data_IF_616212475973
#
_entry.id   IF_616212475973
#
_cell.length_a   1.000
_cell.length_b   1.000
_cell.length_c   1.000
_cell.angle_alpha   90.00
_cell.angle_beta   90.00
_cell.angle_gamma   90.00
#
_symmetry.space_group_name_H-M   'P 1'
#
loop_
_entity.id
_entity.type
_entity.pdbx_description
1 polymer ?
#
# COMPACT_ATOMS: atom_id res chain seq x y z
N UNK A 1 7.06 40.86 4.88
CA UNK A 1 6.83 39.40 5.53
C UNK A 1 5.65 39.10 6.52
N UNK A 2 5.28 40.56 7.33
CA UNK A 2 3.97 40.00 8.21
C UNK A 2 3.04 39.95 7.12
N UNK A 3 2.99 39.86 5.96
CA UNK A 3 1.73 40.05 5.04
C UNK A 3 1.25 38.43 4.60
N UNK A 4 2.26 37.58 4.62
CA UNK A 4 1.99 36.26 3.81
C UNK A 4 0.99 35.56 4.66
N UNK A 5 1.65 35.28 6.06
CA UNK A 5 1.12 34.20 7.29
C UNK A 5 0.08 34.84 7.63
N UNK A 6 -0.92 36.12 7.37
CA UNK A 6 -1.58 36.63 7.73
C UNK A 6 -2.84 36.36 6.85
N UNK A 7 -2.13 36.90 5.43
CA UNK A 7 -3.22 36.14 4.35
C UNK A 7 -3.77 34.77 4.28
N UNK A 8 -2.54 33.53 4.33
CA UNK A 8 -2.96 32.56 4.63
C UNK A 8 -3.98 31.94 5.74
N UNK A 9 -3.37 32.90 6.71
CA UNK A 9 -4.30 32.42 8.18
C UNK A 9 -6.08 33.02 7.83
N UNK A 10 -5.88 34.35 7.51
CA UNK A 10 -7.20 34.11 7.23
C UNK A 10 -7.87 33.80 5.65
N UNK A 11 -7.04 33.05 4.59
CA UNK A 11 -7.54 32.54 3.62
C UNK A 11 -8.46 30.77 4.81
N UNK A 12 -7.39 29.80 4.80
CA UNK A 12 -7.72 29.11 6.38
C UNK A 12 -9.13 29.41 6.71
N UNK A 13 -9.34 30.19 7.56
CA UNK A 13 -10.38 31.09 8.80
C UNK A 13 -12.16 31.29 7.41
N UNK A 14 -10.87 31.81 6.48
CA UNK A 14 -12.63 31.70 5.96
C UNK A 14 -13.27 30.89 4.90
N UNK A 15 -12.31 30.02 4.61
CA UNK A 15 -12.48 28.36 4.07
C UNK A 15 -13.69 27.93 4.45
N UNK A 16 -14.56 27.25 3.74
CA UNK A 16 -15.78 26.15 4.32
C UNK A 16 -14.62 24.65 3.91
N UNK A 17 -13.71 24.70 3.93
CA UNK A 17 -13.16 23.19 3.90
C UNK A 17 -13.02 23.26 5.06
N UNK A 18 -12.24 24.07 6.29
CA UNK A 18 -12.64 24.07 7.99
C UNK A 18 -13.48 23.39 8.63
N UNK A 19 -14.95 23.50 7.58
CA UNK A 19 -15.83 22.53 8.09
C UNK A 19 -16.19 21.23 7.56
N UNK A 20 -15.14 21.46 5.97
CA UNK A 20 -15.27 19.91 6.06
C UNK A 20 -14.10 19.09 6.11
N UNK A 21 -12.99 19.38 7.13
CA UNK A 21 -11.87 19.17 7.38
C UNK A 21 -12.55 17.40 8.50
N UNK A 22 -13.39 17.73 9.15
CA UNK A 22 -13.66 16.10 9.66
C UNK A 22 -13.58 14.96 9.20
N UNK A 23 -14.95 15.75 7.34
CA UNK A 23 -15.05 14.40 6.05
C UNK A 23 -13.80 14.26 5.45
N UNK A 24 -12.89 14.89 5.31
CA UNK A 24 -11.55 15.00 4.35
C UNK A 24 -11.11 13.77 4.99
N UNK A 25 -10.85 14.30 7.33
CA UNK A 25 -10.03 13.25 7.86
C UNK A 25 -11.24 11.63 7.55
N UNK A 26 -11.96 11.80 7.68
CA UNK A 26 -13.19 10.25 7.91
C UNK A 26 -12.83 9.76 6.80
N UNK A 27 -12.63 10.13 6.01
CA UNK A 27 -12.65 9.41 4.23
C UNK A 27 -11.11 9.21 4.53
N UNK A 28 -9.66 10.29 4.37
CA UNK A 28 -8.74 9.21 4.36
C UNK A 28 -8.77 8.13 5.58
N UNK A 29 -8.99 8.27 6.62
CA UNK A 29 -9.16 7.78 7.97
C UNK A 29 -9.67 5.87 7.35
N UNK A 30 -10.97 6.46 6.90
CA UNK A 30 -12.26 5.39 6.80
C UNK A 30 -11.12 4.13 5.95
N UNK A 31 -10.07 4.74 4.71
CA UNK A 31 -9.48 3.66 3.94
C UNK A 31 -8.69 2.71 4.49
N UNK A 32 -7.91 3.96 5.34
CA UNK A 32 -6.46 3.10 5.94
C UNK A 32 -7.50 1.80 6.70
N UNK A 33 -8.39 2.28 7.59
CA UNK A 33 -8.90 1.35 8.78
C UNK A 33 -9.71 0.18 8.01
N UNK A 34 -10.33 0.35 7.06
CA UNK A 34 -11.05 -0.94 5.93
C UNK A 34 -10.17 -2.05 5.71
N UNK A 35 -8.85 -1.83 6.09
CA UNK A 35 -7.84 -2.67 5.38
C UNK A 35 -7.25 -3.75 6.71
N UNK A 36 -7.77 -2.97 7.49
CA UNK A 36 -7.43 -3.99 9.26
C UNK A 36 -5.52 -3.36 8.92
N UNK A 37 -5.01 -3.74 9.66
CA UNK A 37 -3.32 -3.62 10.23
C UNK A 37 -2.60 -4.27 9.41
N UNK A 38 -2.70 -5.21 8.83
CA UNK A 38 -1.63 -5.13 7.78
C UNK A 38 -0.69 -4.58 7.18
N UNK A 39 -0.71 -4.21 6.71
CA UNK A 39 0.02 -2.87 6.48
C UNK A 39 1.49 -1.92 7.26
N UNK A 40 0.76 -2.39 8.75
CA UNK A 40 1.88 -1.48 9.83
C UNK A 40 3.37 -2.36 9.87
N UNK A 41 3.45 -3.26 9.03
CA UNK A 41 4.18 -4.50 9.17
C UNK A 41 5.60 -3.86 8.21
N UNK A 42 4.75 -2.88 6.93
CA UNK A 42 6.07 -2.33 6.11
C UNK A 42 5.70 -1.23 5.98
N UNK A 43 6.94 0.01 6.00
CA UNK A 43 6.92 1.14 5.57
C UNK A 43 6.48 1.60 4.42
N UNK A 44 6.65 1.28 3.27
CA UNK A 44 6.36 1.39 1.66
C UNK A 44 5.17 1.50 1.91
N UNK A 45 4.29 0.16 2.49
CA UNK A 45 3.33 -0.09 2.41
C UNK A 45 2.04 0.34 2.83
N UNK A 46 2.48 0.87 4.25
CA UNK A 46 1.91 2.02 4.99
C UNK A 46 1.74 3.58 4.53
N UNK A 47 3.18 3.58 3.99
CA UNK A 47 2.84 5.18 3.07
C UNK A 47 1.80 5.14 2.00
N UNK A 48 1.69 4.05 1.06
CA UNK A 48 1.04 4.13 0.13
C UNK A 48 -0.64 4.12 0.35
N UNK A 49 -1.11 3.12 1.48
CA UNK A 49 -2.01 3.11 1.98
C UNK A 49 -2.87 4.22 2.76
N UNK A 50 -1.52 5.19 3.12
CA UNK A 50 -1.76 6.40 3.59
C UNK A 50 -2.60 7.11 2.33
N UNK A 51 -1.50 6.77 1.10
CA UNK A 51 -1.68 7.80 -0.30
C UNK A 51 -3.03 7.53 -0.77
N UNK A 52 -4.06 6.28 -0.04
CA UNK A 52 -5.16 5.84 -0.65
C UNK A 52 -5.99 6.46 -0.21
N UNK A 53 -6.02 7.28 1.25
CA UNK A 53 -7.15 7.90 1.53
C UNK A 53 -7.04 9.37 0.15
N UNK A 54 -6.03 9.80 -0.17
CA UNK A 54 -5.74 10.73 -1.34
C UNK A 54 -7.22 10.29 -2.64
N UNK A 55 -7.29 9.18 -3.02
CA UNK A 55 -8.39 8.79 -3.52
C UNK A 55 -9.30 9.48 -3.67
N UNK A 56 -9.80 9.55 -2.29
CA UNK A 56 -11.02 10.37 -1.71
C UNK A 56 -10.64 11.52 -1.27
N UNK A 57 -10.04 11.71 -1.08
CA UNK A 57 -9.78 13.03 -0.31
C UNK A 57 -9.48 14.12 -1.69
N UNK A 58 -8.86 13.99 -2.84
CA UNK A 58 -8.33 14.42 -3.83
C UNK A 58 -9.82 15.07 -4.73
N UNK A 59 -11.07 14.28 -4.87
CA UNK A 59 -12.18 14.75 -6.08
C UNK A 59 -13.04 15.69 -4.88
N UNK A 60 -12.60 15.28 -3.35
CA UNK A 60 -13.95 16.19 -2.35
C UNK A 60 -13.18 17.41 -2.68
N UNK A 61 -11.84 17.46 -1.63
CA UNK A 61 -11.26 18.87 -2.37
C UNK A 61 -11.35 19.75 -3.61
N UNK A 62 -11.44 19.18 -4.69
CA UNK A 62 -11.62 19.72 -5.98
C UNK A 62 -13.37 19.97 -5.77
N UNK A 63 -13.96 19.24 -5.61
CA UNK A 63 -15.50 19.60 -5.20
C UNK A 63 -15.74 20.80 -4.20
N UNK A 64 -15.00 21.09 -3.64
CA UNK A 64 -15.07 22.01 -2.43
C UNK A 64 -14.40 23.55 -2.72
N UNK A 65 -13.04 23.34 -3.60
CA UNK A 65 -12.72 24.19 -4.24
C UNK A 65 -13.26 24.50 -5.37
N UNK A 66 -14.33 24.41 -6.03
CA UNK A 66 -15.02 24.78 -7.19
C UNK A 66 -16.62 25.47 -6.66
N UNK A 67 -16.89 24.97 -5.46
CA UNK A 67 -17.99 25.54 -5.00
C UNK A 67 -17.53 26.89 -4.17
N UNK A 68 -16.13 27.24 -3.05
CA UNK A 68 -15.42 28.25 -2.97
C UNK A 68 -15.31 29.03 -3.87
N UNK A 69 -14.46 28.65 -4.99
CA UNK A 69 -14.49 29.46 -5.70
C UNK A 69 -15.76 30.83 -6.74
N UNK A 70 -16.85 29.75 -6.51
CA UNK A 70 -18.41 30.38 -6.97
C UNK A 70 -18.70 31.65 -6.05
N UNK A 71 -18.88 30.60 -4.44
CA UNK A 71 -19.25 31.57 -3.52
C UNK A 71 -18.45 32.31 -3.75
N UNK A 72 -17.49 32.76 -3.48
CA UNK A 72 -16.53 34.06 -3.18
C UNK A 72 -16.08 34.76 -4.95
N UNK A 73 -16.66 34.38 -6.12
CA UNK A 73 -16.77 35.25 -6.98
C UNK A 73 -17.99 35.83 -6.99
N UNK A 74 -19.44 35.66 -5.95
CA UNK A 74 -20.74 36.31 -5.95
C UNK A 74 -20.40 36.98 -4.78
N UNK A 75 -19.38 37.42 -3.56
CA UNK A 75 -19.00 37.55 -2.39
C UNK A 75 -18.69 38.93 -2.22
N UNK A 76 -17.30 38.58 -2.90
CA UNK A 76 -15.98 39.18 -2.56
C UNK A 76 -15.57 40.10 -3.90
N UNK A 77 -16.01 40.44 -4.44
CA UNK A 77 -16.35 41.61 -5.30
C UNK A 77 -15.72 42.82 -4.86
N UNK A 78 -15.62 42.96 -3.21
CA UNK A 78 -15.35 44.22 -2.47
C UNK A 78 -14.14 44.05 -1.59
N UNK A 79 -13.80 42.62 -1.06
CA UNK A 79 -13.06 42.16 -0.24
C UNK A 79 -11.57 41.85 -1.06
N UNK A 80 -11.83 41.47 -2.10
CA UNK A 80 -10.61 40.70 -2.76
C UNK A 80 -9.96 42.16 -4.22
N UNK A 81 -10.63 43.04 -4.04
CA UNK A 81 -9.65 44.71 -4.33
C UNK A 81 -8.51 44.88 -3.66
N UNK A 82 -8.03 44.73 -2.83
CA UNK A 82 -6.73 45.10 -2.15
C UNK A 82 -5.43 44.24 -2.39
N UNK A 83 -6.13 43.05 -3.45
CA UNK A 83 -5.21 41.68 -3.85
C UNK A 83 -4.85 42.17 -5.51
N UNK A 84 -4.27 43.11 -5.32
CA UNK A 84 -4.32 43.81 -6.98
C UNK A 84 -3.60 42.40 -8.01
N UNK A 85 -2.45 41.19 -7.55
CA UNK A 85 -2.27 40.46 -8.10
C UNK A 85 -3.19 39.77 -8.48
N UNK A 86 -3.78 38.88 -9.87
CA UNK A 86 -4.86 37.87 -9.63
C UNK A 86 -3.70 36.51 -9.22
N UNK A 87 -2.78 36.19 -9.21
CA UNK A 87 -2.27 34.62 -8.56
C UNK A 87 -2.18 34.98 -7.01
N UNK A 88 -2.22 35.99 -6.42
CA UNK A 88 -2.62 36.03 -4.99
C UNK A 88 -3.99 35.70 -4.56
N UNK A 89 -5.10 36.09 -5.79
CA UNK A 89 -6.26 35.43 -5.59
C UNK A 89 -6.64 34.52 -5.48
N UNK A 90 -6.00 33.75 -6.20
CA UNK A 90 -5.97 32.14 -6.40
C UNK A 90 -5.27 31.45 -5.68
N UNK A 91 -3.84 31.85 -5.05
CA UNK A 91 -3.46 31.27 -3.50
C UNK A 91 -4.02 31.98 -2.58
N UNK A 92 -4.94 32.48 -2.29
CA UNK A 92 -5.91 33.00 -1.27
C UNK A 92 -7.40 31.66 -1.28
N UNK A 93 -7.58 31.90 -2.50
CA UNK A 93 -9.09 31.18 -2.43
C UNK A 93 -8.69 29.53 -2.47
N UNK A 94 -7.65 29.50 -3.12
CA UNK A 94 -7.37 27.52 -3.20
C UNK A 94 -6.64 27.74 -2.05
N UNK A 95 -6.10 28.37 -1.17
CA UNK A 95 -4.89 28.16 -0.63
C UNK A 95 -5.15 27.46 0.66
N UNK A 96 -7.36 28.14 0.61
CA UNK A 96 -7.73 27.67 1.99
C UNK A 96 -8.31 26.29 2.30
N UNK A 97 -7.97 25.62 0.85
CA UNK A 97 -8.76 24.26 1.20
C UNK A 97 -7.75 23.35 0.66
N UNK A 98 -6.81 23.81 -0.32
CA UNK A 98 -5.39 23.03 -0.37
C UNK A 98 -4.84 22.71 1.16
N UNK A 99 -4.39 23.83 2.26
CA UNK A 99 -4.15 23.80 3.49
C UNK A 99 -4.83 22.52 4.26
N UNK A 100 -6.18 23.15 4.13
CA UNK A 100 -7.39 21.79 4.88
C UNK A 100 -6.93 20.51 4.66
N UNK A 101 -6.99 20.18 3.17
CA UNK A 101 -6.57 18.65 3.10
C UNK A 101 -5.35 18.66 2.72
N UNK A 102 -4.40 19.18 2.86
CA UNK A 102 -3.08 18.94 3.02
C UNK A 102 -2.88 18.87 4.87
N UNK A 103 -3.40 19.12 5.97
CA UNK A 103 -3.20 19.17 6.82
C UNK A 103 -3.96 17.76 7.04
N UNK A 104 -5.33 17.54 6.85
CA UNK A 104 -6.11 16.25 6.89
C UNK A 104 -4.60 14.98 6.23
N UNK A 105 -4.79 15.29 5.20
CA UNK A 105 -3.83 14.09 4.91
C UNK A 105 -2.07 14.00 5.72
N UNK A 106 -1.69 15.03 6.17
CA UNK A 106 -0.55 14.93 7.07
C UNK A 106 -0.86 14.26 8.62
N UNK A 107 -1.77 14.42 9.13
CA UNK A 107 -2.78 13.77 10.67
C UNK A 107 -2.49 12.62 10.02
N UNK A 108 -3.19 12.06 8.39
CA UNK A 108 -3.46 10.25 8.44
C UNK A 108 -2.16 9.75 7.91
N UNK A 109 -1.26 10.54 7.71
CA UNK A 109 0.13 9.92 7.36
C UNK A 109 0.79 10.18 8.89
N UNK A 110 0.98 10.56 9.40
CA UNK A 110 1.39 11.01 10.93
C UNK A 110 1.09 9.88 11.74
N UNK A 111 -0.70 9.58 12.01
CA UNK A 111 -0.86 8.77 12.69
C UNK A 111 -0.70 7.01 11.95
N UNK A 112 -0.55 6.90 10.76
CA UNK A 112 -0.12 5.62 10.22
C UNK A 112 1.54 5.50 10.10
N UNK A 113 2.19 6.32 10.48
CA UNK A 113 4.13 6.55 10.95
C UNK A 113 3.85 6.03 11.86
N UNK A 114 3.13 6.22 13.28
CA UNK A 114 3.49 6.47 14.29
C UNK A 114 2.57 4.94 14.62
N UNK A 115 1.66 4.74 13.95
CA UNK A 115 1.24 3.12 14.39
C UNK A 115 2.31 1.93 13.59
N UNK A 116 3.11 2.42 12.27
CA UNK A 116 4.20 1.73 12.05
C UNK A 116 5.37 1.49 13.53
N UNK A 117 5.50 2.46 13.67
CA UNK A 117 6.50 2.70 14.79
C UNK A 117 6.52 1.56 16.05
N UNK A 118 4.98 1.90 16.55
CA UNK A 118 4.58 0.67 17.55
C UNK A 118 4.32 -0.75 16.96
N UNK A 119 4.35 -0.36 16.43
CA UNK A 119 4.73 -2.22 15.46
C UNK A 119 5.86 -2.61 15.57
N UNK A 120 6.46 -1.53 15.50
CA UNK A 120 8.17 -2.07 16.02
C UNK A 120 8.56 -2.39 14.73
N UNK A 121 7.92 -2.40 13.73
CA UNK A 121 8.95 -2.03 12.05
C UNK A 121 9.67 -1.39 12.19
N UNK A 122 10.93 -2.24 11.76
CA UNK A 122 12.74 -1.86 11.53
C UNK A 122 12.75 -0.65 10.27
N UNK A 123 14.33 0.46 10.25
CA UNK A 123 14.19 1.13 9.62
C UNK A 123 13.81 2.64 9.46
N UNK A 124 13.33 2.99 8.47
CA UNK A 124 12.73 4.46 8.15
C UNK A 124 11.86 4.61 7.08
N UNK A 125 10.60 5.38 7.26
CA UNK A 125 9.38 5.77 5.65
C UNK A 125 10.30 6.27 4.88
N UNK A 126 10.56 6.15 3.62
CA UNK A 126 10.61 6.75 2.67
C UNK A 126 9.39 7.90 2.27
N UNK A 127 9.59 8.99 2.93
CA UNK A 127 8.24 10.17 2.47
C UNK A 127 8.43 11.04 1.64
N UNK A 128 9.51 10.43 0.38
CA UNK A 128 9.37 11.15 -1.12
C UNK A 128 7.31 11.26 -1.88
N UNK A 129 6.92 9.71 -1.76
CA UNK A 129 5.88 9.56 -2.13
C UNK A 129 4.61 10.60 -1.66
N UNK A 130 4.88 11.23 -0.22
CA UNK A 130 3.87 11.75 0.37
C UNK A 130 4.26 13.23 -0.20
N UNK A 131 4.92 13.66 -1.03
CA UNK A 131 5.31 14.72 -1.87
C UNK A 131 4.43 14.81 -3.18
N UNK A 132 3.88 13.51 -3.43
CA UNK A 132 3.64 13.29 -4.79
C UNK A 132 1.65 13.23 -4.29
N UNK A 133 1.75 12.89 -3.42
CA UNK A 133 0.41 13.16 -2.80
C UNK A 133 -0.21 14.73 -2.64
N UNK A 134 0.88 15.57 -2.14
CA UNK A 134 0.29 17.15 -1.93
C UNK A 134 0.42 17.39 -2.99
N UNK A 135 1.14 17.37 -4.18
CA UNK A 135 1.13 17.62 -5.52
C UNK A 135 -0.18 17.45 -6.31
N UNK A 136 -0.57 16.15 -6.16
CA UNK A 136 -2.06 15.48 -6.51
C UNK A 136 -2.84 16.47 -5.92
N UNK A 137 -3.09 16.62 -4.72
CA UNK A 137 -3.93 17.35 -4.17
C UNK A 137 -4.12 18.59 -4.30
N UNK A 138 -2.75 19.17 -4.38
CA UNK A 138 -3.08 20.63 -5.33
C UNK A 138 -3.40 21.33 -6.29
N UNK A 139 -3.05 19.76 -7.88
CA UNK A 139 -3.68 19.83 -8.82
C UNK A 139 -4.72 19.56 -8.86
N UNK A 140 -5.78 19.04 -8.08
CA UNK A 140 -7.11 18.68 -7.66
C UNK A 140 -7.40 20.02 -7.49
N UNK A 141 -7.70 20.48 -6.37
CA UNK A 141 -8.20 21.73 -5.70
C UNK A 141 -7.74 22.92 -7.07
N UNK A 142 -6.74 23.06 -7.60
CA UNK A 142 -6.52 23.96 -8.77
C UNK A 142 -7.81 23.59 -9.80
N UNK A 143 -7.71 22.44 -10.43
CA UNK A 143 -8.75 22.11 -11.09
C UNK A 143 -10.05 22.22 -10.76
N UNK A 144 -10.08 21.67 -9.47
CA UNK A 144 -11.29 22.07 -9.05
C UNK A 144 -11.61 23.88 -8.97
N UNK A 145 -11.22 24.54 -8.33
CA UNK A 145 -11.06 26.43 -8.53
C UNK A 145 -11.43 26.73 -9.61
N UNK A 146 -10.43 26.16 -10.81
CA UNK A 146 -10.64 26.83 -12.06
C UNK A 146 -12.24 26.48 -12.86
N UNK A 147 -12.34 25.05 -12.85
CA UNK A 147 -13.56 24.89 -13.54
C UNK A 147 -14.60 25.96 -12.67
N UNK A 148 -14.97 26.04 -10.98
CA UNK A 148 -15.81 26.70 -10.28
C UNK A 148 -15.59 28.05 -10.57
N UNK A 149 -14.58 28.93 -11.42
CA UNK A 149 -14.70 30.15 -12.30
C UNK A 149 -15.34 30.27 -13.85
N UNK A 150 -15.52 28.68 -13.88
CA UNK A 150 -15.57 28.72 -15.97
C UNK A 150 -17.51 28.75 -15.63
N UNK A 151 -17.94 27.69 -14.79
CA UNK A 151 -19.43 27.32 -14.52
C UNK A 151 -19.92 28.26 -13.12
N UNK A 152 -21.09 28.54 -13.38
CA UNK A 152 -21.93 29.39 -12.71
C UNK A 152 -22.97 28.34 -11.21
N UNK A 153 -23.43 27.22 -11.85
CA UNK A 153 -24.11 26.04 -11.65
C UNK A 153 -23.70 25.75 -10.36
N UNK A 154 -24.61 25.75 -9.75
CA UNK A 154 -24.83 24.79 -8.08
C UNK A 154 -24.58 23.24 -7.84
N UNK A 155 -24.59 22.49 -9.62
CA UNK A 155 -24.51 21.23 -9.13
C UNK A 155 -22.90 21.32 -9.60
N UNK A 156 -22.33 22.10 -9.95
CA UNK A 156 -20.62 21.72 -10.54
C UNK A 156 -19.82 20.96 -9.27
N UNK A 157 -19.92 21.59 -8.54
CA UNK A 157 -18.72 21.11 -7.05
C UNK A 157 -19.55 19.61 -7.12
N UNK A 158 -20.80 19.54 -6.84
CA UNK A 158 -20.81 17.60 -6.69
C UNK A 158 -20.48 17.15 -8.13
N UNK A 159 -20.93 17.40 -9.15
CA UNK A 159 -20.81 16.79 -10.84
C UNK A 159 -18.93 16.53 -10.75
N UNK A 160 -18.21 17.42 -10.51
CA UNK A 160 -16.86 17.90 -10.57
C UNK A 160 -16.07 16.83 -9.58
N UNK A 161 -16.41 16.58 -8.41
CA UNK A 161 -15.99 15.71 -7.55
C UNK A 161 -16.04 14.15 -8.03
N UNK A 162 -17.78 13.58 -8.25
CA UNK A 162 -17.47 12.76 -9.17
C UNK A 162 -16.73 12.42 -10.60
N UNK A 163 -16.60 13.48 -11.34
CA UNK A 163 -15.75 13.19 -12.69
C UNK A 163 -14.36 13.30 -11.93
N UNK A 164 -13.80 13.86 -10.93
CA UNK A 164 -12.10 13.63 -10.63
C UNK A 164 -11.75 12.25 -9.86
N UNK A 165 -13.18 11.46 -8.99
CA UNK A 165 -13.32 10.50 -8.83
C UNK A 165 -12.92 9.52 -9.42
N UNK A 166 -14.13 9.33 -10.60
CA UNK A 166 -14.03 8.40 -12.01
C UNK A 166 -12.27 8.45 -12.66
N UNK A 167 -11.86 10.04 -13.12
CA UNK A 167 -10.86 9.82 -13.47
C UNK A 167 -9.75 9.47 -12.49
N UNK A 168 -9.65 9.24 -11.24
CA UNK A 168 -8.77 8.50 -10.61
C UNK A 168 -8.92 7.43 -10.24
N UNK A 169 -9.93 6.65 -10.04
CA UNK A 169 -10.40 5.20 -10.46
C UNK A 169 -10.11 4.56 -11.85
N UNK A 170 -10.26 5.24 -13.26
CA UNK A 170 -9.92 4.90 -14.14
C UNK A 170 -8.18 5.07 -14.22
N UNK A 171 -7.76 5.72 -13.43
CA UNK A 171 -6.11 6.07 -13.73
C UNK A 171 -5.85 5.26 -12.70
N UNK A 172 -6.36 4.32 -11.90
CA UNK A 172 -5.81 3.25 -10.60
C UNK A 172 -5.87 2.17 -11.01
N UNK A 173 -6.51 1.80 -11.84
CA UNK A 173 -7.59 0.24 -12.50
C UNK A 173 -6.86 -0.34 -13.79
N UNK A 174 -6.44 0.68 -14.62
CA UNK A 174 -5.93 0.83 -15.82
C UNK A 174 -6.78 0.39 -16.93
N UNK A 175 -7.87 0.47 -16.46
CA UNK A 175 -9.34 0.11 -17.47
C UNK A 175 -9.12 1.51 -18.52
N UNK A 176 -9.10 2.26 -18.59
CA UNK A 176 -7.56 3.01 -19.64
C UNK A 176 -6.61 2.68 -19.47
N UNK A 177 -6.04 2.33 -20.71
CA UNK A 177 -4.60 1.95 -21.29
C UNK A 177 -3.70 3.25 -21.19
N UNK A 178 -4.22 4.12 -21.19
CA UNK A 178 -3.67 5.74 -21.29
C UNK A 178 -3.82 6.56 -19.93
N UNK A 179 -3.71 5.57 -18.40
CA UNK A 179 -3.69 6.90 -17.42
C UNK A 179 -2.47 6.12 -16.15
N UNK A 180 -1.89 6.49 -16.46
CA UNK A 180 -0.14 6.10 -15.72
C UNK A 180 0.23 6.74 -14.82
N UNK A 181 -0.64 6.98 -13.77
CA UNK A 181 -0.67 7.69 -12.63
C UNK A 181 -1.28 7.29 -11.42
N UNK A 182 0.04 6.29 -11.12
CA UNK A 182 -0.25 5.60 -9.28
C UNK A 182 0.34 6.75 -8.25
N UNK A 183 -1.02 7.75 -8.07
CA UNK A 183 -0.36 8.28 -6.71
C UNK A 183 -0.21 7.49 -5.45
N UNK A 184 -0.78 6.47 -5.44
CA UNK A 184 -0.77 6.05 -3.84
C UNK A 184 -1.42 4.57 -5.01
N UNK A 185 -1.68 3.42 -4.21
CA UNK A 185 -2.24 2.52 -4.20
C UNK A 185 -2.90 1.46 -2.87
N UNK A 186 -4.02 1.23 -2.94
CA UNK A 186 -4.59 -0.03 -2.42
C UNK A 186 -3.92 -1.31 -2.27
N UNK A 187 -2.77 -1.43 -2.55
CA UNK A 187 -1.75 -2.18 -2.97
C UNK A 187 -1.48 -3.66 -1.86
N UNK A 188 -1.26 -5.10 -2.26
CA UNK A 188 -0.77 -5.63 -1.37
C UNK A 188 0.85 -5.33 -0.44
N UNK A 189 1.56 -6.01 -0.43
CA UNK A 189 3.00 -6.55 0.64
C UNK A 189 3.51 -5.78 -0.83
N UNK A 190 4.73 -4.71 -0.16
CA UNK A 190 5.68 -4.06 -0.86
C UNK A 190 6.82 -4.42 -0.43
N UNK A 191 7.21 -5.35 0.21
CA UNK A 191 8.72 -5.25 0.43
C UNK A 191 9.33 -6.09 -0.45
N UNK A 192 10.42 -5.39 -0.52
CA UNK A 192 11.65 -5.57 -1.57
C UNK A 192 11.14 -4.94 -2.58
N UNK A 193 10.45 -3.97 -2.87
CA UNK A 193 10.18 -3.35 -3.98
C UNK A 193 10.95 -1.55 -3.20
N UNK A 194 11.04 -0.71 -4.69
CA UNK A 194 12.02 0.19 -4.40
C UNK A 194 10.78 1.36 -5.06
N UNK A 195 10.82 2.80 -4.90
CA UNK A 195 9.90 3.44 -5.30
C UNK A 195 11.47 4.03 -7.08
N UNK A 196 10.67 4.07 -7.84
CA UNK A 196 11.84 4.03 -9.32
C UNK A 196 11.45 5.75 -9.32
N UNK A 197 12.63 6.52 -9.17
CA UNK A 197 12.51 7.65 -9.14
C UNK A 197 12.20 8.93 -10.38
N UNK A 198 12.43 8.32 -11.35
CA UNK A 198 12.09 8.49 -12.31
C UNK A 198 10.97 8.52 -12.81
N UNK A 199 9.96 7.48 -12.38
CA UNK A 199 8.46 7.33 -12.38
C UNK A 199 7.60 8.17 -11.75
N UNK A 200 8.33 8.73 -10.40
CA UNK A 200 7.99 9.33 -9.17
C UNK A 200 8.38 10.94 -9.89
N UNK A 201 9.10 11.16 -10.37
CA UNK A 201 9.58 12.44 -11.00
C UNK A 201 8.43 12.95 -12.13
N UNK A 202 8.45 11.98 -13.13
CA UNK A 202 7.29 12.52 -14.06
C UNK A 202 6.25 12.04 -13.94
N UNK A 203 5.45 11.83 -12.76
CA UNK A 203 4.23 12.02 -11.83
C UNK A 203 3.97 13.23 -11.45
N UNK A 204 5.32 13.81 -11.18
CA UNK A 204 5.52 14.83 -10.26
C UNK A 204 5.22 15.93 -11.24
N UNK A 205 6.07 16.13 -12.57
CA UNK A 205 5.72 16.86 -13.66
C UNK A 205 4.27 16.72 -14.37
N UNK A 206 3.66 16.01 -14.60
CA UNK A 206 2.04 15.72 -14.42
C UNK A 206 1.37 16.92 -13.70
N UNK A 207 1.45 16.37 -12.08
CA UNK A 207 0.58 17.29 -11.33
C UNK A 207 1.31 18.87 -11.43
N UNK A 208 2.15 18.66 -10.99
CA UNK A 208 2.74 20.92 -11.23
C UNK A 208 2.34 20.92 -12.68
N UNK A 209 2.13 20.33 -13.88
CA UNK A 209 1.52 20.82 -15.24
C UNK A 209 0.08 20.72 -14.87
N UNK A 210 -0.66 19.75 -14.59
CA UNK A 210 -2.06 20.40 -14.54
C UNK A 210 -2.17 21.55 -13.05
N UNK A 211 -0.97 21.34 -12.43
CA UNK A 211 -1.12 22.63 -11.34
C UNK A 211 -1.36 24.31 -12.27
N UNK A 212 -0.18 24.30 -13.05
CA UNK A 212 0.27 25.61 -13.81
C UNK A 212 -1.13 25.41 -14.76
N UNK A 213 -1.63 24.84 -15.20
CA UNK A 213 -2.69 24.94 -16.01
C UNK A 213 -3.87 25.32 -15.61
N UNK A 214 -4.48 25.06 -14.69
CA UNK A 214 -5.10 25.67 -14.08
C UNK A 214 -5.32 26.75 -13.04
N UNK A 215 -4.00 26.73 -12.79
CA UNK A 215 -3.71 28.21 -12.19
C UNK A 215 -3.83 29.30 -13.60
N UNK A 216 -3.17 29.18 -14.67
CA UNK A 216 -3.14 30.19 -15.45
C UNK A 216 -4.36 30.12 -16.32
N UNK A 217 -5.70 29.18 -16.40
CA UNK A 217 -7.04 29.49 -17.18
C UNK A 217 -7.73 30.07 -16.40
N UNK A 218 -7.40 30.12 -14.94
CA UNK A 218 -8.46 30.57 -13.70
C UNK A 218 -8.80 32.37 -13.72
N UNK A 219 -10.41 32.50 -14.07
CA UNK A 219 -10.42 34.17 -14.10
C UNK A 219 -9.54 34.54 -13.08
N UNK A 220 -8.91 35.71 -14.18
CA UNK A 220 -8.34 36.84 -12.91
C UNK A 220 -6.68 36.85 -13.35
N UNK A 221 -5.93 35.63 -13.85
CA UNK A 221 -4.70 35.89 -14.15
C UNK A 221 -4.15 36.54 -15.21
N UNK A 222 -3.62 37.91 -15.39
CA UNK A 222 -2.66 39.04 -16.22
C UNK A 222 -4.05 38.93 -17.27
N UNK A 223 -3.04 39.73 -18.31
CA UNK A 223 -3.44 39.76 -19.55
C UNK A 223 -3.27 38.61 -20.26
N UNK A 224 -4.17 38.62 -21.99
CA UNK A 224 -4.14 37.10 -22.21
C UNK A 224 -3.00 36.70 -22.80
N UNK A 225 -2.36 37.45 -23.57
CA UNK A 225 -0.87 36.88 -23.74
C UNK A 225 0.06 36.20 -22.77
N UNK A 226 -0.24 36.85 -21.11
CA UNK A 226 0.89 36.48 -20.14
C UNK A 226 0.34 35.16 -19.41
N UNK A 227 -1.20 34.68 -19.78
CA UNK A 227 -1.78 33.25 -19.37
C UNK A 227 -1.37 32.15 -20.26
N UNK A 228 -1.04 32.48 -21.43
CA UNK A 228 -1.05 30.96 -22.14
C UNK A 228 0.25 30.66 -22.77
N UNK A 229 0.99 31.35 -22.36
CA UNK A 229 3.12 30.88 -22.21
C UNK A 229 2.76 29.61 -21.02
N UNK A 230 2.72 30.36 -20.10
CA UNK A 230 2.36 28.81 -18.56
C UNK A 230 1.42 27.67 -18.60
N UNK A 231 0.25 28.53 -19.39
CA UNK A 231 -0.75 27.39 -19.38
C UNK A 231 -0.31 26.07 -20.92
N UNK A 232 0.69 27.24 -22.09
CA UNK A 232 1.01 25.90 -23.39
C UNK A 232 2.35 24.91 -22.88
N UNK A 233 2.98 26.07 -21.73
CA UNK A 233 4.60 25.14 -21.48
C UNK A 233 3.81 24.11 -20.44
N UNK A 234 3.11 24.36 -19.60
CA UNK A 234 1.88 22.99 -18.75
C UNK A 234 1.79 22.07 -19.62
N UNK A 235 0.89 22.23 -20.94
CA UNK A 235 -0.05 21.33 -21.67
C UNK A 235 1.37 20.45 -22.18
N UNK A 236 2.54 21.35 -22.99
CA UNK A 236 3.89 20.26 -23.48
C UNK A 236 4.53 19.55 -22.57
N UNK A 237 4.37 20.11 -20.99
CA UNK A 237 4.82 19.28 -20.19
C UNK A 237 4.54 17.99 -20.10
N UNK A 238 3.22 18.20 -19.53
CA UNK A 238 2.32 17.51 -19.24
C UNK A 238 1.84 16.09 -20.46
N UNK A 239 1.82 16.32 -21.45
CA UNK A 239 1.77 15.94 -22.93
C UNK A 239 3.31 14.84 -22.67
N UNK A 240 4.50 15.34 -22.43
CA UNK A 240 5.57 14.95 -23.16
C UNK A 240 5.74 13.70 -21.73
N UNK A 241 5.56 14.06 -20.56
CA UNK A 241 5.12 13.29 -19.21
C UNK A 241 4.94 12.29 -19.13
N UNK A 242 3.40 12.87 -19.76
CA UNK A 242 2.24 11.33 -19.86
C UNK A 242 2.39 10.55 -20.85
N UNK A 243 3.28 11.18 -22.34
CA UNK A 243 3.30 9.65 -23.25
C UNK A 243 5.10 9.48 -23.03
N UNK A 244 5.95 9.68 -22.13
CA UNK A 244 7.02 9.50 -21.59
C UNK A 244 6.30 8.14 -20.40
N UNK A 245 5.81 8.52 -19.81
CA UNK A 245 4.58 7.25 -18.96
C UNK A 245 4.25 6.32 -19.65
N UNK A 246 3.30 6.46 -20.47
CA UNK A 246 2.76 5.44 -21.67
C UNK A 246 3.97 4.14 -22.21
N UNK A 247 4.55 5.28 -22.80
CA UNK A 247 5.83 4.25 -23.49
C UNK A 247 7.04 3.54 -22.59
N UNK A 248 6.50 3.73 -21.09
CA UNK A 248 7.45 2.84 -20.39
C UNK A 248 6.99 2.02 -19.63
N UNK A 249 6.99 0.63 -19.11
CA UNK A 249 6.33 -0.03 -18.15
C UNK A 249 6.04 0.51 -16.89
N UNK A 250 5.36 1.61 -16.87
CA UNK A 250 4.55 2.63 -15.96
C UNK A 250 4.51 2.09 -14.07
N UNK A 251 5.08 1.46 -13.86
CA UNK A 251 5.17 0.24 -12.23
C UNK A 251 6.10 1.56 -11.75
N UNK A 252 5.50 2.09 -10.64
CA UNK A 252 6.11 3.04 -9.67
C UNK A 252 7.15 2.23 -8.59
N UNK A 253 6.96 0.96 -8.79
CA UNK A 253 7.80 -0.20 -8.33
C UNK A 253 8.94 -0.57 -8.87
N UNK A 254 10.32 -1.23 -8.62
CA UNK A 254 11.60 -2.02 -9.00
C UNK A 254 11.66 -3.30 -8.22
N UNK A 255 11.75 -4.20 -8.37
CA UNK A 255 12.68 -4.85 -7.16
C UNK A 255 14.08 -4.90 -6.62
N UNK A 256 13.80 -4.71 -5.91
CA UNK A 256 15.23 -4.68 -4.96
C UNK A 256 15.77 -5.56 -5.31
N UNK A 257 17.36 -5.81 -5.44
CA UNK A 257 18.37 -6.74 -6.02
C UNK A 257 18.48 -7.47 -4.45
N UNK A 258 17.96 -8.92 -4.45
CA UNK A 258 18.16 -9.95 -3.66
C UNK A 258 19.08 -9.64 -2.42
N UNK A 259 20.06 -9.12 -3.05
CA UNK A 259 21.77 -9.15 -2.43
C UNK A 259 21.70 -7.83 -1.97
N UNK A 260 20.72 -7.01 -2.18
CA UNK A 260 20.54 -5.53 -1.43
C UNK A 260 19.63 -5.79 -0.37
N UNK A 261 19.06 -6.21 -0.22
CA UNK A 261 18.17 -6.50 0.64
C UNK A 261 18.42 -6.89 1.95
N UNK A 262 19.00 -5.86 2.98
CA UNK A 262 19.29 -6.38 4.15
C UNK A 262 18.38 -7.34 5.44
N UNK A 263 18.97 -7.81 5.90
CA UNK A 263 18.39 -9.19 6.72
C UNK A 263 19.53 -9.59 8.08
N UNK A 264 18.09 -10.06 9.09
CA UNK A 264 18.64 -9.83 10.37
C UNK A 264 18.24 -11.64 10.81
N UNK A 265 19.45 -12.32 11.24
CA UNK A 265 18.97 -13.89 11.08
C UNK A 265 19.20 -13.73 12.81
N UNK A 266 17.82 -14.96 13.20
CA UNK A 266 17.27 -15.23 14.60
C UNK A 266 17.92 -16.44 14.58
N UNK A 267 18.18 -16.98 15.66
CA UNK A 267 17.83 -18.69 16.23
C UNK A 267 19.57 -19.03 15.60
N UNK A 268 19.42 -20.57 16.04
CA UNK A 268 20.70 -21.11 14.89
C UNK A 268 20.25 -22.45 14.52
N UNK A 269 18.92 -23.04 14.81
CA UNK A 269 18.45 -24.29 14.00
C UNK A 269 17.02 -24.58 14.86
N UNK A 270 15.89 -24.01 14.00
CA UNK A 270 16.68 -23.17 13.01
C UNK A 270 16.42 -21.65 12.96
N UNK A 271 17.80 -21.45 11.93
CA UNK A 271 17.82 -20.41 12.00
C UNK A 271 16.16 -19.28 11.08
N UNK A 272 16.27 -18.30 11.50
CA UNK A 272 15.22 -17.03 10.32
C UNK A 272 15.80 -15.93 10.20
N UNK A 273 16.07 -15.53 8.62
CA UNK A 273 16.58 -14.54 8.14
C UNK A 273 15.26 -14.18 8.04
N UNK A 274 14.56 -12.78 8.27
CA UNK A 274 13.88 -11.68 7.85
C UNK A 274 14.23 -10.46 7.46
N UNK A 275 13.76 -9.52 7.15
CA UNK A 275 14.26 -8.50 6.14
C UNK A 275 14.18 -7.20 7.18
N UNK A 276 15.11 -6.26 7.47
CA UNK A 276 15.15 -5.29 8.46
C UNK A 276 14.04 -4.70 8.66
N UNK A 277 12.76 -4.40 8.06
CA UNK A 277 11.67 -4.38 8.05
C UNK A 277 10.77 -4.89 8.94
N UNK A 278 10.72 -6.10 8.87
CA UNK A 278 10.24 -7.64 9.25
C UNK A 278 10.77 -7.71 10.56
N UNK A 279 11.82 -7.23 11.11
CA UNK A 279 13.14 -7.64 12.00
C UNK A 279 12.09 -8.25 13.45
N UNK A 280 11.54 -6.99 13.91
CA UNK A 280 10.38 -7.42 15.06
C UNK A 280 9.57 -8.51 15.01
N UNK A 281 8.82 -9.45 13.92
CA UNK A 281 8.85 -10.62 13.67
C UNK A 281 9.71 -11.74 13.55
N UNK A 282 10.94 -11.70 13.51
CA UNK A 282 11.34 -12.47 13.90
C UNK A 282 11.64 -13.71 14.72
N UNK A 283 11.60 -13.07 15.94
CA UNK A 283 11.80 -13.88 17.13
C UNK A 283 10.52 -14.58 17.41
N UNK A 284 9.58 -14.34 16.89
CA UNK A 284 8.41 -14.70 17.32
C UNK A 284 8.07 -15.97 15.89
N UNK A 285 8.83 -15.51 14.78
CA UNK A 285 9.07 -16.46 13.65
C UNK A 285 9.68 -17.70 14.23
N UNK A 286 10.90 -17.36 14.54
CA UNK A 286 11.95 -18.31 15.07
C UNK A 286 11.60 -19.24 15.81
N UNK A 287 10.86 -18.63 16.94
CA UNK A 287 10.55 -19.69 18.12
C UNK A 287 8.99 -20.64 17.27
N UNK A 288 7.91 -20.07 16.48
CA UNK A 288 7.48 -21.22 16.26
C UNK A 288 7.48 -22.01 15.15
N UNK A 289 9.21 -21.99 14.31
CA UNK A 289 9.35 -22.66 13.40
C UNK A 289 9.93 -23.64 14.45
N UNK A 290 10.49 -23.28 15.40
CA UNK A 290 11.40 -24.05 16.44
C UNK A 290 10.70 -25.27 17.15
N UNK A 291 9.05 -24.54 17.37
CA UNK A 291 7.83 -25.74 17.62
C UNK A 291 7.50 -26.38 16.68
N UNK A 292 7.72 -26.13 15.35
CA UNK A 292 7.04 -26.96 14.40
C UNK A 292 8.14 -27.97 14.24
N UNK A 293 9.31 -27.30 14.42
CA UNK A 293 10.73 -28.74 14.09
C UNK A 293 10.41 -29.63 15.08
N UNK A 294 10.43 -28.99 16.56
CA UNK A 294 9.62 -30.35 17.78
C UNK A 294 8.28 -31.25 17.07
N UNK A 295 7.63 -30.40 16.68
CA UNK A 295 6.23 -31.43 16.00
C UNK A 295 6.45 -31.90 15.42
N UNK A 296 7.30 -31.83 13.87
CA UNK A 296 7.64 -33.09 13.11
C UNK A 296 8.18 -34.06 13.36
N UNK A 297 8.68 -34.20 15.13
CA UNK A 297 9.57 -35.30 14.98
C UNK A 297 11.18 -35.25 14.62
N UNK A 298 12.20 -35.80 15.47
CA UNK A 298 13.29 -36.14 15.11
C UNK A 298 13.82 -36.93 13.77
N UNK A 299 12.93 -37.35 13.41
CA UNK A 299 12.72 -38.13 11.98
C UNK A 299 12.92 -37.14 10.74
N UNK A 300 12.66 -36.04 10.92
CA UNK A 300 11.92 -35.09 10.01
C UNK A 300 12.82 -34.54 9.22
N UNK A 301 13.56 -34.30 8.39
CA UNK A 301 14.52 -33.26 7.49
C UNK A 301 13.89 -32.37 7.38
N UNK A 302 14.05 -31.24 7.96
CA UNK A 302 13.51 -29.96 8.10
C UNK A 302 15.04 -28.99 7.65
N UNK A 303 14.66 -28.36 7.00
CA UNK A 303 15.74 -26.88 6.44
C UNK A 303 16.14 -25.86 7.90
N UNK A 304 17.19 -26.09 8.44
CA UNK A 304 18.39 -25.70 9.07
C UNK A 304 18.09 -24.29 9.03
N UNK A 305 17.59 -23.29 8.05
CA UNK A 305 17.91 -22.44 7.63
C UNK A 305 16.15 -21.68 6.59
N UNK A 306 15.90 -21.18 7.02
CA UNK A 306 14.59 -20.40 6.82
C UNK A 306 15.18 -18.55 6.34
N UNK A 307 14.52 -17.99 5.36
CA UNK A 307 14.86 -16.75 4.60
C UNK A 307 13.61 -16.28 3.59
N UNK A 308 13.57 -15.05 4.55
CA UNK A 308 12.10 -14.27 3.91
C UNK A 308 12.70 -13.80 2.81
N UNK A 309 11.89 -14.12 1.87
CA UNK A 309 12.18 -13.62 0.32
C UNK A 309 10.87 -12.96 0.02
N UNK A 310 10.91 -11.31 -0.63
CA UNK A 310 10.41 -10.18 -1.00
C UNK A 310 10.58 -10.36 -2.72
N UNK A 311 11.51 -10.79 -3.06
CA UNK A 311 11.68 -10.93 -4.52
C UNK A 311 12.74 -11.55 -5.32
N UNK A 312 12.44 -12.73 -6.28
CA UNK A 312 13.46 -13.28 -6.74
C UNK A 312 13.67 -14.96 -5.94
N UNK A 313 15.01 -15.27 -6.16
CA UNK A 313 15.04 -16.85 -5.29
C UNK A 313 15.96 -16.57 -3.87
N UNK A 314 15.04 -17.38 -3.67
CA UNK A 314 16.28 -17.65 -1.50
C UNK A 314 17.86 -17.60 -1.91
N UNK A 315 18.31 -16.83 -0.84
CA UNK A 315 19.94 -17.21 -0.73
C UNK A 315 19.80 -18.86 -0.92
N UNK A 316 21.21 -19.18 -1.11
CA UNK A 316 22.09 -20.48 -1.12
C UNK A 316 21.72 -21.21 -0.10
N UNK A 317 21.52 -22.30 0.16
CA UNK A 317 21.19 -23.43 1.13
C UNK A 317 20.03 -22.46 2.62
N UNK A 318 19.36 -21.57 2.05
CA UNK A 318 17.59 -21.42 2.87
C UNK A 318 16.85 -21.50 2.04
N UNK A 319 15.72 -21.80 3.24
CA UNK A 319 14.38 -22.03 2.63
C UNK A 319 13.42 -21.01 2.13
N UNK A 320 13.33 -20.37 1.07
CA UNK A 320 12.45 -19.10 1.21
C UNK A 320 10.80 -18.98 1.72
N UNK A 321 10.65 -18.10 2.54
CA UNK A 321 9.42 -18.09 2.70
C UNK A 321 8.71 -16.32 2.28
N UNK A 322 7.55 -16.60 2.26
CA UNK A 322 7.03 -14.63 2.38
C UNK A 322 6.13 -14.90 3.17
N UNK A 323 6.73 -13.52 4.24
CA UNK A 323 5.67 -13.19 5.28
C UNK A 323 4.16 -12.51 5.10
N UNK A 324 3.28 -13.45 4.74
CA UNK A 324 1.99 -12.85 4.78
C UNK A 324 1.25 -12.19 5.35
N UNK A 325 0.35 -11.20 4.94
CA UNK A 325 -0.08 -10.23 6.70
C UNK A 325 -1.03 -11.28 7.44
N UNK A 326 -0.77 -10.62 8.72
CA UNK A 326 -1.67 -11.32 9.71
C UNK A 326 -0.60 -12.38 10.22
N UNK A 327 0.49 -13.05 9.62
CA UNK A 327 1.52 -14.03 9.78
C UNK A 327 2.44 -14.00 11.31
N UNK A 328 1.88 -12.57 11.76
CA UNK A 328 2.59 -12.66 13.65
C UNK A 328 1.11 -11.61 13.89
N UNK A 329 0.50 -11.99 14.90
CA UNK A 329 -0.09 -11.27 15.76
C UNK A 329 0.19 -11.38 17.16
N UNK A 330 -0.14 -9.42 17.50
CA UNK A 330 0.46 -9.51 19.07
C UNK A 330 2.05 -9.63 19.58
N UNK A 331 2.60 -9.65 18.55
CA UNK A 331 3.78 -10.49 18.72
C UNK A 331 3.47 -12.28 18.94
N UNK A 332 2.76 -12.68 18.48
CA UNK A 332 2.83 -13.87 18.06
C UNK A 332 2.86 -14.71 16.95
N UNK A 333 3.44 -15.01 16.22
CA UNK A 333 3.37 -15.82 14.96
C UNK A 333 2.24 -16.69 14.83
N UNK A 334 0.90 -16.70 14.45
CA UNK A 334 0.19 -17.88 13.62
C UNK A 334 0.29 -19.02 13.60
N UNK A 335 0.23 -19.86 13.97
CA UNK A 335 0.77 -21.48 13.45
C UNK A 335 0.29 -21.75 12.13
N UNK A 336 -0.90 -21.09 11.93
CA UNK A 336 -1.38 -22.02 10.16
C UNK A 336 -0.53 -21.51 9.00
N UNK A 337 -0.64 -19.89 9.32
CA UNK A 337 0.58 -19.72 8.53
C UNK A 337 1.37 -19.89 7.92
N UNK A 338 2.29 -20.19 9.17
CA UNK A 338 3.64 -20.81 9.24
C UNK A 338 3.99 -22.06 8.69
N UNK A 339 3.31 -22.77 8.88
CA UNK A 339 2.61 -24.58 8.89
C UNK A 339 2.97 -24.63 7.05
N UNK A 340 1.54 -23.56 6.31
CA UNK A 340 1.92 -23.46 5.11
C UNK A 340 3.38 -22.94 4.70
N UNK A 341 3.81 -22.69 4.34
CA UNK A 341 5.44 -21.92 4.24
C UNK A 341 6.34 -23.38 4.98
N UNK A 342 5.87 -23.97 5.61
CA UNK A 342 7.26 -25.29 6.09
C UNK A 342 6.72 -26.26 5.05
N UNK A 343 5.45 -26.55 4.49
CA UNK A 343 4.54 -27.22 3.84
C UNK A 343 4.86 -27.02 2.69
N UNK A 344 4.80 -26.36 2.39
CA UNK A 344 4.87 -25.41 0.63
C UNK A 344 6.19 -25.11 0.16
N UNK A 345 6.58 -26.56 -0.64
CA UNK A 345 8.06 -25.67 -1.63
C UNK A 345 7.27 -24.98 -2.42
N UNK A 346 7.74 -23.54 -2.11
CA UNK A 346 7.82 -23.00 -3.55
C UNK A 346 8.41 -23.34 -4.82
N UNK A 347 9.26 -24.11 -5.18
CA UNK A 347 9.70 -24.21 -6.50
C UNK A 347 8.96 -25.48 -6.91
N UNK A 348 7.96 -26.51 -5.95
CA UNK A 348 7.19 -27.08 -6.36
C UNK A 348 6.14 -26.91 -7.27
N UNK A 349 5.78 -26.19 -6.82
CA UNK A 349 3.69 -24.75 -7.36
C UNK A 349 4.46 -23.63 -8.25
N UNK A 350 5.49 -23.17 -8.19
CA UNK A 350 6.21 -22.38 -9.03
C UNK A 350 6.15 -23.05 -10.69
N UNK A 351 6.35 -24.02 -10.46
CA UNK A 351 6.33 -24.48 -11.92
C UNK A 351 5.09 -24.67 -12.89
N UNK A 352 5.27 -24.76 -14.12
CA UNK A 352 4.17 -24.67 -15.29
C UNK A 352 2.81 -25.53 -15.33
N UNK A 353 3.00 -26.45 -14.10
CA UNK A 353 2.20 -27.29 -14.02
C UNK A 353 1.31 -27.22 -11.98
N UNK A 354 0.17 -27.03 -12.29
CA UNK A 354 -0.77 -27.08 -11.42
C UNK A 354 -0.09 -28.71 -10.20
N UNK A 355 0.33 -28.63 -9.35
CA UNK A 355 0.10 -29.35 -8.04
C UNK A 355 -0.84 -30.77 -8.42
N UNK A 356 -0.57 -31.78 -8.43
CA UNK A 356 -1.50 -32.83 -8.39
C UNK A 356 -2.31 -33.09 -7.25
N UNK A 357 -3.78 -33.36 -7.59
CA UNK A 357 -4.68 -32.47 -6.63
C UNK A 357 -4.81 -34.00 -4.89
N UNK A 358 -3.69 -34.57 -5.40
CA UNK A 358 -3.12 -35.38 -4.48
C UNK A 358 -2.55 -34.67 -3.41
N UNK A 359 -1.50 -34.13 -3.73
CA UNK A 359 -0.56 -32.94 -3.06
C UNK A 359 -1.09 -31.96 -2.25
N UNK A 360 -2.20 -31.40 -2.84
CA UNK A 360 -3.12 -30.34 -2.22
C UNK A 360 -3.70 -31.06 -0.97
N UNK A 361 -4.69 -31.92 -1.07
CA UNK A 361 -4.76 -33.20 -0.03
C UNK A 361 -4.20 -33.96 0.86
N UNK A 362 -3.13 -33.78 0.78
CA UNK A 362 -2.02 -34.21 1.57
C UNK A 362 -0.98 -33.26 2.60
N UNK A 363 -1.00 -31.96 1.76
CA UNK A 363 -0.90 -30.64 2.57
C UNK A 363 -1.76 -30.30 3.58
N UNK A 364 -3.16 -30.38 3.21
CA UNK A 364 -3.97 -30.41 4.11
C UNK A 364 -3.90 -30.69 5.17
N UNK A 365 -3.90 -32.13 4.78
CA UNK A 365 -3.89 -33.48 5.68
C UNK A 365 -2.49 -32.79 6.62
N UNK A 366 -1.51 -32.56 6.60
CA UNK A 366 0.53 -32.56 7.23
C UNK A 366 -0.48 -31.31 7.61
N UNK A 367 -1.21 -30.31 7.37
CA UNK A 367 -1.18 -29.21 8.11
C UNK A 367 -2.20 -29.33 9.04
N UNK A 368 -3.32 -30.06 9.03
CA UNK A 368 -3.98 -29.82 10.29
C UNK A 368 -3.42 -30.90 11.42
N UNK A 369 -2.68 -32.05 10.94
CA UNK A 369 -1.95 -32.59 11.60
C UNK A 369 -0.52 -31.92 12.33
N UNK A 370 0.18 -31.50 11.97
CA UNK A 370 1.30 -30.47 12.66
C UNK A 370 0.50 -29.43 13.33
N UNK A 371 -0.78 -28.96 13.11
CA UNK A 371 -1.00 -27.72 13.75
C UNK A 371 -1.97 -28.00 15.36
N UNK A 372 -2.53 -29.53 15.62
CA UNK A 372 -2.97 -30.17 16.58
C UNK A 372 -1.64 -30.39 16.85
N UNK A 373 -0.86 -30.72 16.65
CA UNK A 373 0.26 -31.02 17.59
C UNK A 373 0.89 -29.42 18.47
N UNK A 374 0.62 -28.18 17.56
CA UNK A 374 1.45 -27.28 18.17
C UNK A 374 0.60 -26.86 19.05
N UNK A 375 -0.88 -26.99 18.99
CA UNK A 375 -2.13 -26.53 19.85
C UNK A 375 -3.18 -27.50 19.95
N UNK A 376 -2.54 -28.31 20.91
CA UNK A 376 -3.92 -29.35 21.16
C UNK A 376 -4.96 -28.93 21.80
N UNK A 377 -5.15 -27.65 22.39
CA UNK A 377 -6.41 -27.20 22.80
C UNK A 377 -7.21 -27.31 21.86
N UNK A 378 -6.50 -26.43 20.20
CA UNK A 378 -7.21 -25.71 19.26
C UNK A 378 -8.70 -27.02 19.38
N UNK A 379 -9.60 -26.41 19.06
CA UNK A 379 -11.19 -26.74 18.84
C UNK A 379 -11.12 -27.45 16.89
N UNK A 380 -10.78 -28.93 17.86
CA UNK A 380 -11.23 -29.90 16.61
C UNK A 380 -12.04 -30.01 15.79
N UNK A 381 -12.02 -29.27 14.79
CA UNK A 381 -13.19 -28.82 13.76
C UNK A 381 -13.38 -30.39 12.42
N UNK A 382 -12.09 -31.41 12.48
CA UNK A 382 -12.08 -32.64 11.65
C UNK A 382 -12.01 -34.14 12.18
N UNK A 383 -12.38 -34.88 11.70
CA UNK A 383 -12.57 -36.35 11.86
C UNK A 383 -10.88 -36.65 11.42
N UNK A 384 -10.41 -36.13 10.85
CA UNK A 384 -9.29 -36.42 10.31
C UNK A 384 -8.24 -36.29 11.53
N UNK A 385 -7.90 -35.48 12.34
CA UNK A 385 -7.06 -35.35 13.99
C UNK A 385 -7.92 -36.84 14.22
N UNK A 386 -8.77 -36.83 14.98
CA UNK A 386 -9.14 -38.18 15.37
C UNK A 386 -8.47 -39.42 15.04
N UNK A 387 -8.78 -39.54 13.29
CA UNK A 387 -8.00 -40.67 13.12
C UNK A 387 -6.26 -41.13 13.02
N UNK A 388 -5.86 -40.20 13.22
CA UNK A 388 -4.51 -39.97 13.13
C UNK A 388 -3.76 -40.23 14.63
N UNK A 389 -4.69 -39.60 15.34
CA UNK A 389 -4.38 -39.33 17.13
C UNK A 389 -4.69 -41.11 17.39
N UNK A 390 -4.79 -41.87 16.58
CA UNK A 390 -4.88 -43.47 16.75
C UNK A 390 -3.81 -44.16 16.45
N UNK A 391 -3.24 -43.52 15.27
CA UNK A 391 -1.76 -44.14 15.33
C UNK A 391 -0.70 -44.01 16.37
N UNK A 392 0.00 -45.35 16.28
CA UNK A 392 1.07 -45.38 17.39
C UNK A 392 1.72 -43.94 16.74
N UNK A 393 2.60 -43.22 18.21
CA UNK A 393 3.21 -42.64 18.03
C UNK A 393 4.41 -42.54 16.77
N UNK A 394 4.88 -43.26 16.66
CA UNK A 394 6.13 -43.78 15.60
C UNK A 394 5.60 -44.10 14.15
N UNK A 395 4.57 -44.22 14.26
CA UNK A 395 3.66 -44.56 12.90
C UNK A 395 3.70 -42.99 12.33
N UNK A 396 2.92 -42.24 13.47
CA UNK A 396 2.84 -40.90 13.13
C UNK A 396 4.00 -39.95 12.62
N UNK A 397 5.07 -40.17 13.23
CA UNK A 397 6.65 -39.26 13.57
C UNK A 397 6.86 -40.01 11.99
N UNK A 398 6.59 -41.16 11.68
CA UNK A 398 7.40 -41.24 9.76
C UNK A 398 6.47 -41.17 8.77
N UNK A 399 4.80 -41.29 9.29
CA UNK A 399 4.45 -40.63 8.39
C UNK A 399 4.47 -39.14 8.10
N UNK A 400 4.42 -38.46 9.12
CA UNK A 400 4.73 -36.55 8.88
C UNK A 400 6.26 -36.32 8.34
N UNK A 401 7.51 -37.14 8.93
CA UNK A 401 8.35 -36.97 8.10
C UNK A 401 8.88 -37.58 6.61
N UNK A 402 8.09 -38.51 6.63
CA UNK A 402 7.89 -39.26 4.63
C UNK A 402 7.33 -38.08 3.97
N UNK A 403 5.71 -37.67 4.85
CA UNK A 403 4.95 -36.23 3.90
C UNK A 403 6.01 -35.28 3.86
N UNK A 404 7.00 -34.54 4.60
CA UNK A 404 7.63 -33.34 4.83
C UNK A 404 9.19 -33.49 3.49
N UNK A 405 9.68 -35.13 3.83
CA UNK A 405 10.60 -35.09 2.86
C UNK A 405 9.86 -35.63 1.00
N UNK A 406 8.65 -36.09 0.69
CA UNK A 406 8.29 -35.95 -0.43
C UNK A 406 7.67 -34.46 -0.94
N UNK A 407 7.27 -33.51 -0.07
CA UNK A 407 6.77 -32.10 -0.62
C UNK A 407 8.25 -31.71 -0.94
N UNK A 408 9.57 -31.67 0.10
CA UNK A 408 10.15 -31.04 -0.15
C UNK A 408 10.89 -31.70 -1.85
N UNK A 409 10.95 -32.97 -2.19
CA UNK A 409 10.94 -33.07 -3.23
C UNK A 409 10.69 -33.47 -4.35
N UNK A 410 9.30 -32.70 -4.35
CA UNK A 410 7.70 -32.82 -5.21
C UNK A 410 7.50 -33.85 -5.91
N UNK A 411 7.71 -35.36 -4.55
CA UNK A 411 7.51 -36.11 -5.11
C UNK A 411 5.92 -36.80 -4.25
N UNK A 412 4.72 -36.10 -4.08
CA UNK A 412 3.68 -36.68 -3.43
C UNK A 412 2.79 -38.03 -3.75
N UNK A 413 3.39 -38.40 -4.52
CA UNK A 413 3.10 -39.85 -5.40
C UNK A 413 3.51 -40.54 -4.70
N UNK A 414 4.95 -40.60 -4.06
CA UNK A 414 5.99 -41.46 -3.13
C UNK A 414 5.16 -41.70 -1.84
N UNK A 415 3.87 -40.76 -1.27
CA UNK A 415 3.54 -41.55 0.00
C UNK A 415 2.56 -42.37 0.26
N UNK A 416 2.19 -42.97 0.61
CA UNK A 416 0.95 -43.96 1.14
C UNK A 416 0.31 -43.55 1.35
N UNK A 417 -0.74 -43.57 1.23
CA UNK A 417 -2.42 -43.67 1.87
C UNK A 417 -2.34 -44.20 3.28
N UNK A 418 -2.12 -42.83 4.15
CA UNK A 418 -2.35 -43.47 5.86
C UNK A 418 -3.73 -43.26 6.07
N UNK A 419 -4.79 -43.20 5.59
CA UNK A 419 -6.25 -43.29 6.01
C UNK A 419 -6.27 -45.28 5.54
N UNK A 420 -5.53 -45.86 4.74
CA UNK A 420 -5.76 -47.20 4.56
C UNK A 420 -5.45 -48.12 5.56
N UNK A 421 -4.25 -47.38 6.29
CA UNK A 421 -3.77 -47.95 7.83
C UNK A 421 -4.33 -47.48 8.84
N UNK A 422 -5.54 -46.68 9.42
CA UNK A 422 -5.88 -45.90 10.50
C UNK A 422 -7.39 -46.08 10.06
#
# INVERSE_FOLDING_TARGET
>A
MRSLACVCFLAVRSSPALLALPCLLGLELGVVLLQGTDWTAEWRWAIDWAGAGVFLAAPFAAGLAAWQSQVTSRSIGEAVQPLRSPGRVFAFNAGGVLVCAAVGHLVVVALVVATVYRAGTGGSPDLAPVLLHWLFLAAAVAIGYAAGQVAETRLLAPCLALVVLFCVIEASNGSLPTLWVEVAGATGPLAGLAYRPEVVAAQAVVFVSLLVIAASVSRGVARPLVRWVPAGAGAISLVLAAGWLSATEASRFTQVAAGDVARQCFGQAPEVCVIDESAAAGPAIQQALADLHHAAGSRAELPATYAQVVSGPAPAGARAFVLSPGAVVDGRAVPDVLVTFVLWNHDCLSGDHAPPGRAIELISDLSVVLLSRLDPDRPDPDRLTRLFDRLPPGEQDAWIAAALSASERCAFDEIPDWLDRA
#
